data_IF_368975494497
#
_entry.id   IF_368975494497
#
_cell.length_a   1.000
_cell.length_b   1.000
_cell.length_c   1.000
_cell.angle_alpha   90.00
_cell.angle_beta   90.00
_cell.angle_gamma   90.00
#
_symmetry.space_group_name_H-M   'P 1'
#
loop_
_entity.id
_entity.type
_entity.pdbx_description
1 polymer ?
#
# COMPACT_ATOMS: atom_id res chain seq x y z
N UNK A 1 -18.58 14.59 -0.91
CA UNK A 1 -19.14 12.98 -0.34
C UNK A 1 -18.20 12.08 -0.40
N UNK A 2 -17.35 11.78 0.61
CA UNK A 2 -16.06 11.00 0.78
C UNK A 2 -16.62 9.51 0.87
N UNK A 3 -16.45 8.71 -0.39
CA UNK A 3 -16.67 7.44 -0.50
C UNK A 3 -15.69 6.90 0.22
N UNK A 4 -15.79 5.98 1.50
CA UNK A 4 -14.77 5.75 2.22
C UNK A 4 -13.44 4.87 1.56
N UNK A 5 -12.31 5.10 1.54
CA UNK A 5 -11.44 4.58 0.85
C UNK A 5 -11.07 3.38 1.05
N UNK A 6 -12.04 2.19 1.42
CA UNK A 6 -11.72 0.79 1.69
C UNK A 6 -11.77 -0.29 1.00
N UNK A 7 -12.15 -0.06 -0.56
CA UNK A 7 -11.77 -0.54 -1.44
C UNK A 7 -10.36 -0.51 -2.43
N UNK A 8 -9.65 0.29 -2.14
CA UNK A 8 -8.37 0.07 -2.85
C UNK A 8 -7.81 -0.97 -2.49
N UNK A 9 -7.65 -1.91 -3.25
CA UNK A 9 -6.86 -3.02 -3.43
C UNK A 9 -5.44 -3.32 -4.40
N UNK A 10 -4.59 -4.05 -4.05
CA UNK A 10 -3.66 -4.29 -4.72
C UNK A 10 -3.56 -5.93 -4.85
N UNK A 11 -3.65 -6.62 -5.98
CA UNK A 11 -3.81 -7.96 -6.47
C UNK A 11 -2.29 -8.61 -6.59
N UNK A 12 -1.42 -9.25 -6.24
CA UNK A 12 -0.27 -9.94 -6.67
C UNK A 12 -0.18 -11.02 -7.30
N UNK A 13 -0.17 -10.77 -8.60
CA UNK A 13 0.27 -12.16 -9.25
C UNK A 13 1.56 -12.69 -9.66
N UNK A 14 2.02 -13.69 -9.84
CA UNK A 14 3.26 -14.00 -10.38
C UNK A 14 3.89 -13.10 -11.84
N UNK A 15 3.18 -12.98 -12.54
CA UNK A 15 3.16 -11.94 -13.92
C UNK A 15 2.91 -10.40 -13.83
N UNK A 16 1.62 -10.32 -12.71
CA UNK A 16 1.28 -8.80 -12.75
C UNK A 16 1.19 -8.52 -11.54
N UNK A 17 0.88 -6.48 -11.59
CA UNK A 17 0.44 -5.97 -10.17
C UNK A 17 -1.10 -5.19 -10.28
N UNK A 18 -2.02 -5.90 -10.07
CA UNK A 18 -3.59 -4.84 -10.75
C UNK A 18 -3.60 -4.36 -9.48
N UNK A 19 -3.98 -3.14 -9.50
CA UNK A 19 -4.20 -2.07 -8.15
C UNK A 19 -5.80 -1.80 -8.88
N UNK A 20 -6.46 -1.67 -8.15
CA UNK A 20 -7.70 -1.60 -7.74
C UNK A 20 -8.30 -0.51 -6.96
N UNK A 21 -8.80 0.55 -8.10
CA UNK A 21 -8.64 2.06 -6.96
C UNK A 21 -10.74 2.04 -6.82
N UNK A 22 -10.61 2.97 -6.02
CA UNK A 22 -12.04 3.16 -5.61
C UNK A 22 -13.34 3.73 -6.31
N UNK A 23 -12.68 4.04 -7.84
CA UNK A 23 -13.48 4.37 -9.00
C UNK A 23 -13.83 2.45 -9.63
N UNK A 24 -13.69 1.66 -8.84
CA UNK A 24 -13.96 0.00 -9.80
C UNK A 24 -12.92 -0.07 -11.09
N UNK A 25 -12.04 0.87 -11.48
CA UNK A 25 -11.02 0.83 -12.38
C UNK A 25 -10.12 -0.18 -11.75
N UNK A 26 -9.24 -1.06 -12.36
CA UNK A 26 -8.07 -2.13 -12.77
C UNK A 26 -7.07 -1.86 -13.26
N UNK A 27 -5.83 -1.16 -12.66
CA UNK A 27 -5.08 -0.27 -13.75
C UNK A 27 -3.84 -1.55 -13.54
N UNK A 28 -3.18 -2.15 -14.59
CA UNK A 28 -2.18 -3.41 -14.49
C UNK A 28 -0.30 -2.56 -14.32
N UNK A 29 0.21 -3.21 -14.28
CA UNK A 29 1.51 -2.71 -13.80
C UNK A 29 2.74 -4.33 -13.72
N UNK A 30 3.96 -4.51 -14.02
CA UNK A 30 4.54 -5.09 -13.86
C UNK A 30 4.85 -5.40 -12.66
N UNK A 31 5.29 -6.59 -12.18
CA UNK A 31 6.02 -7.23 -10.86
C UNK A 31 7.31 -6.07 -10.64
N UNK A 32 6.92 -5.49 -9.66
CA UNK A 32 8.45 -5.09 -8.91
C UNK A 32 8.98 -5.72 -7.81
N UNK A 33 10.43 -5.57 -8.18
CA UNK A 33 11.10 -6.04 -7.25
C UNK A 33 11.17 -5.04 -5.65
N UNK A 34 11.49 -5.66 -4.42
CA UNK A 34 11.48 -4.83 -3.88
C UNK A 34 12.59 -3.79 -3.92
N UNK A 35 12.06 -2.76 -3.83
CA UNK A 35 12.40 -1.38 -4.07
C UNK A 35 12.50 -0.54 -5.10
N UNK A 36 11.70 -1.55 -6.29
CA UNK A 36 11.05 -1.04 -7.36
C UNK A 36 10.15 -0.22 -7.39
N UNK A 37 9.95 0.71 -8.54
CA UNK A 37 9.47 1.81 -8.81
C UNK A 37 8.69 1.61 -10.26
N UNK A 38 7.37 2.10 -10.53
CA UNK A 38 6.80 2.56 -11.84
C UNK A 38 6.09 3.35 -12.04
N UNK A 39 6.24 3.90 -13.15
CA UNK A 39 5.03 5.39 -13.42
C UNK A 39 4.43 4.60 -14.59
N UNK A 40 2.87 4.29 -14.41
CA UNK A 40 1.65 4.73 -15.62
C UNK A 40 2.01 5.87 -15.87
N UNK A 41 1.94 6.16 -17.43
CA UNK A 41 1.55 7.47 -17.87
C UNK A 41 0.04 7.80 -18.34
N UNK A 42 -0.39 7.01 -18.55
CA UNK A 42 -1.82 6.77 -18.82
C UNK A 42 -2.59 7.18 -17.61
N UNK A 43 -2.02 6.89 -16.54
CA UNK A 43 -3.11 6.52 -15.43
C UNK A 43 -2.06 7.66 -14.16
N UNK A 44 -1.67 8.49 -14.75
CA UNK A 44 -0.73 9.48 -14.09
C UNK A 44 -0.39 9.43 -12.68
N UNK A 45 0.14 7.70 -12.27
CA UNK A 45 0.31 7.55 -11.04
C UNK A 45 2.00 6.19 -11.07
N UNK A 46 2.42 6.70 -9.96
CA UNK A 46 3.58 5.59 -9.54
C UNK A 46 2.74 4.77 -9.02
N UNK A 47 3.65 3.73 -9.00
CA UNK A 47 3.82 1.92 -7.61
C UNK A 47 4.97 2.03 -7.73
N UNK A 48 4.96 2.56 -6.20
CA UNK A 48 6.66 1.73 -5.65
C UNK A 48 6.34 0.31 -4.48
N UNK A 49 7.34 -0.34 -4.25
CA UNK A 49 7.70 -1.67 -3.47
C UNK A 49 8.17 -1.00 -2.96
N UNK A 50 8.12 -1.07 -1.38
CA UNK A 50 8.87 -0.99 -0.39
C UNK A 50 10.40 -2.10 -0.12
N UNK A 51 11.55 -2.01 0.41
CA UNK A 51 12.52 -2.73 0.48
C UNK A 51 13.89 -1.55 0.36
N UNK A 52 13.41 -0.37 -0.03
CA UNK A 52 14.97 0.41 0.11
C UNK A 52 14.99 1.88 0.98
N UNK A 53 15.79 2.24 1.29
CA UNK A 53 16.47 3.03 2.22
C UNK A 53 16.22 4.58 1.61
N UNK A 54 16.54 4.75 0.31
CA UNK A 54 16.60 5.45 -0.19
C UNK A 54 16.16 5.65 -2.18
N UNK A 55 15.85 6.63 -2.69
CA UNK A 55 15.48 6.55 -3.81
C UNK A 55 16.91 6.78 -4.83
N UNK A 56 16.89 6.38 -6.06
CA UNK A 56 18.56 6.98 -6.96
C UNK A 56 18.19 8.43 -6.67
N UNK A 57 19.64 9.45 -6.68
CA UNK A 57 19.56 10.99 -7.35
C UNK A 57 18.66 11.33 -8.30
N UNK A 58 17.82 12.62 -8.33
CA UNK A 58 17.05 12.77 -9.02
C UNK A 58 15.80 12.06 -9.32
N UNK A 59 15.80 11.11 -8.76
CA UNK A 59 14.41 10.26 -9.21
C UNK A 59 13.41 11.27 -8.54
N UNK A 60 12.01 11.71 -9.35
CA UNK A 60 10.88 12.49 -9.37
C UNK A 60 10.53 12.18 -7.84
N UNK A 61 10.17 10.64 -7.04
CA UNK A 61 9.70 10.81 -5.70
C UNK A 61 10.53 10.76 -4.75
N UNK A 62 12.11 10.56 -4.83
CA UNK A 62 13.20 10.85 -4.15
C UNK A 62 12.86 11.60 -2.70
N UNK A 63 12.34 13.00 -2.64
CA UNK A 63 12.10 13.72 -1.37
C UNK A 63 10.24 13.50 -0.70
N UNK A 64 9.75 12.71 -1.68
CA UNK A 64 8.38 12.23 -1.13
C UNK A 64 8.58 10.55 -0.49
N UNK A 65 9.57 10.04 -1.26
CA UNK A 65 10.29 8.89 0.03
C UNK A 65 10.68 8.94 0.71
N UNK A 66 11.61 9.63 0.74
CA UNK A 66 12.16 10.17 1.81
C UNK A 66 11.55 10.50 3.39
N UNK A 67 10.48 11.16 3.14
CA UNK A 67 9.28 11.71 4.11
C UNK A 67 8.70 10.39 5.16
N UNK A 68 8.88 9.22 4.39
CA UNK A 68 8.25 8.28 5.25
C UNK A 68 8.76 7.81 6.19
N UNK A 69 8.16 7.25 7.21
CA UNK A 69 9.07 6.54 8.52
C UNK A 69 9.79 5.17 7.99
N UNK A 70 10.99 4.63 8.24
CA UNK A 70 11.66 3.99 8.31
C UNK A 70 11.05 2.65 8.02
N UNK A 71 10.31 2.56 9.18
CA UNK A 71 9.60 1.05 8.86
C UNK A 71 8.45 0.60 7.80
N UNK A 72 7.96 1.83 7.26
CA UNK A 72 7.42 1.78 6.13
C UNK A 72 8.29 1.46 4.47
N UNK A 73 9.28 2.64 4.44
CA UNK A 73 9.78 2.70 3.34
C UNK A 73 10.88 1.12 3.11
N UNK A 74 11.29 0.37 4.46
CA UNK A 74 11.99 -0.77 4.21
C UNK A 74 10.89 -1.94 4.38
N UNK A 75 10.08 -1.94 4.41
CA UNK A 75 9.25 -3.10 4.56
C UNK A 75 9.16 -3.90 2.60
N UNK A 76 9.50 -4.37 2.69
CA UNK A 76 9.21 -5.12 1.48
C UNK A 76 7.80 -5.96 0.80
N UNK A 77 7.05 -5.97 1.82
CA UNK A 77 6.00 -6.51 1.95
C UNK A 77 4.55 -4.98 1.70
N UNK A 78 5.24 -3.84 1.44
CA UNK A 78 4.47 -2.98 1.38
C UNK A 78 4.39 -2.23 0.06
N UNK A 79 3.17 -1.80 -0.52
CA UNK A 79 3.01 -1.20 -1.61
C UNK A 79 2.79 0.18 -1.75
N UNK A 80 3.06 1.11 -2.25
CA UNK A 80 2.69 2.71 -2.04
C UNK A 80 2.70 2.97 -3.02
N UNK A 81 1.30 3.62 -3.21
CA UNK A 81 0.96 4.08 -4.74
C UNK A 81 0.50 6.03 -4.41
N UNK A 82 0.88 6.79 -5.01
CA UNK A 82 0.82 8.18 -5.50
C UNK A 82 0.47 8.57 -7.03
N UNK A 83 -0.87 9.79 -6.99
CA UNK A 83 -0.21 10.20 -8.62
C UNK A 83 0.34 11.59 -8.27
N UNK A 84 1.10 11.90 -7.49
CA UNK A 84 1.79 13.31 -7.34
C UNK A 84 2.91 13.14 -6.46
N UNK A 85 4.13 13.41 -6.63
CA UNK A 85 5.05 14.09 -6.24
C UNK A 85 5.35 14.43 -5.18
N UNK A 86 4.26 15.21 -4.71
CA UNK A 86 3.55 15.96 -3.23
C UNK A 86 2.80 14.96 -2.27
N UNK A 87 2.68 13.92 -2.73
CA UNK A 87 1.83 12.95 -1.92
C UNK A 87 -0.23 13.18 -2.31
N UNK A 88 -0.41 12.47 -1.26
CA UNK A 88 0.01 11.38 -0.06
C UNK A 88 1.01 10.31 -0.96
N UNK A 89 0.88 9.38 -0.14
CA UNK A 89 0.95 8.13 -0.04
C UNK A 89 -0.03 7.57 0.59
N UNK A 90 -0.22 6.23 -0.83
CA UNK A 90 -1.34 5.03 -0.65
C UNK A 90 -0.39 3.79 0.24
N UNK A 91 -0.72 4.07 1.30
CA UNK A 91 -0.03 2.33 2.20
C UNK A 91 -1.12 1.27 1.91
N UNK A 92 -0.09 0.36 1.04
CA UNK A 92 -1.14 -0.82 0.36
C UNK A 92 -0.17 -1.88 1.56
N UNK A 93 -0.78 -2.29 2.58
CA UNK A 93 -0.44 -3.79 3.55
C UNK A 93 -1.33 -4.68 3.56
N UNK A 94 -1.07 -5.40 4.36
CA UNK A 94 -2.15 -6.29 4.73
C UNK A 94 -3.40 -6.25 5.76
N UNK A 95 -4.19 -6.98 5.80
CA UNK A 95 -5.45 -6.87 6.77
C UNK A 95 -4.69 -7.90 7.72
N UNK A 96 -4.35 -7.49 9.05
CA UNK A 96 -4.04 -8.85 9.67
C UNK A 96 -5.47 -9.44 9.88
N UNK A 97 -5.30 -11.35 10.06
CA UNK A 97 -5.65 -12.26 10.00
C UNK A 97 -5.63 -12.96 11.53
N UNK A 98 -6.67 -13.32 12.27
CA UNK A 98 -6.26 -14.35 13.36
C UNK A 98 -6.12 -15.72 12.16
N UNK A 99 -4.87 -16.53 12.33
CA UNK A 99 -4.86 -17.94 11.62
C UNK A 99 -5.93 -18.64 12.26
N UNK A 100 -6.48 -19.68 11.40
CA UNK A 100 -6.85 -20.46 12.06
C UNK A 100 -6.37 -21.90 12.67
N UNK A 101 -7.10 -22.69 13.45
CA UNK A 101 -6.34 -23.26 14.03
C UNK A 101 -5.94 -24.81 13.76
N UNK A 102 -6.00 -24.75 12.18
CA UNK A 102 -5.56 -25.77 10.80
C UNK A 102 -3.82 -24.99 10.29
N UNK A 103 -3.87 -23.71 10.54
CA UNK A 103 -3.06 -22.84 9.70
C UNK A 103 -1.32 -23.27 10.06
N UNK A 104 -0.83 -23.02 8.87
CA UNK A 104 0.68 -23.57 9.21
C UNK A 104 1.25 -21.69 9.47
N UNK A 105 1.85 -21.63 10.52
CA UNK A 105 2.44 -20.37 11.20
C UNK A 105 4.37 -20.53 10.68
N UNK A 106 4.56 -19.19 10.27
CA UNK A 106 3.63 -17.87 10.26
C UNK A 106 2.66 -18.30 8.81
N UNK A 107 1.43 -17.99 9.12
CA UNK A 107 0.40 -17.72 8.04
C UNK A 107 0.95 -16.89 7.01
N UNK A 108 1.02 -17.46 5.17
CA UNK A 108 1.67 -16.85 4.10
C UNK A 108 0.73 -15.85 3.88
N UNK A 109 1.65 -14.38 3.73
CA UNK A 109 0.67 -13.27 3.66
C UNK A 109 -0.25 -13.66 2.17
N UNK A 110 -1.34 -12.62 2.24
CA UNK A 110 -2.31 -13.24 1.30
C UNK A 110 -1.71 -12.30 -0.20
N UNK A 111 -2.23 -12.89 -1.22
CA UNK A 111 -1.67 -12.56 -2.36
C UNK A 111 -2.30 -11.33 -3.05
N UNK A 112 -2.93 -10.58 -2.01
CA UNK A 112 -2.92 -9.07 -2.46
C UNK A 112 -3.26 -8.10 -0.84
N UNK A 113 -2.63 -7.13 -1.26
CA UNK A 113 -2.99 -5.83 -0.73
C UNK A 113 -4.03 -4.87 -0.33
N UNK A 114 -4.11 -3.86 0.68
CA UNK A 114 -5.13 -3.51 0.92
C UNK A 114 -5.22 -2.40 1.29
N UNK A 115 -5.75 -1.05 1.17
CA UNK A 115 -5.70 0.42 1.92
C UNK A 115 -5.56 0.38 3.44
N UNK A 116 -4.01 0.59 4.14
CA UNK A 116 -4.12 0.25 5.55
C UNK A 116 -3.60 1.72 6.04
N UNK A 117 -3.14 2.84 4.91
CA UNK A 117 -3.26 3.60 5.14
C UNK A 117 -2.51 5.08 4.33
N UNK A 118 -2.58 6.32 4.69
CA UNK A 118 -2.06 7.20 4.16
C UNK A 118 -0.83 7.91 4.82
N UNK A 119 0.36 8.44 3.84
CA UNK A 119 0.67 9.16 4.46
C UNK A 119 1.48 10.38 3.84
N UNK A 120 1.89 11.40 4.78
CA UNK A 120 1.97 12.90 3.33
C UNK A 120 3.55 13.47 3.47
N UNK A 121 3.72 14.41 2.63
CA UNK A 121 5.29 14.80 2.11
C UNK A 121 5.71 15.26 3.61
N UNK A 122 4.82 15.21 4.68
CA UNK A 122 6.17 15.27 6.20
C UNK A 122 5.87 14.32 7.27
N UNK A 123 5.52 13.58 6.16
CA UNK A 123 5.49 12.01 7.63
C UNK A 123 4.89 11.55 7.92
N UNK A 124 3.72 12.32 8.41
CA UNK A 124 2.40 11.95 9.04
C UNK A 124 1.86 10.85 8.76
N UNK A 125 1.08 9.87 9.52
CA UNK A 125 0.74 8.78 9.04
C UNK A 125 -0.90 8.76 9.14
N UNK A 126 -1.84 8.29 8.76
CA UNK A 126 -3.10 8.02 8.69
C UNK A 126 -3.59 6.39 9.02
N UNK A 127 -3.46 5.31 9.96
CA UNK A 127 -3.49 4.50 9.86
C UNK A 127 -4.63 3.65 9.84
N UNK A 128 -5.13 2.74 9.23
CA UNK A 128 -6.53 1.83 9.34
C UNK A 128 -6.44 0.98 9.59
N UNK A 129 -7.25 1.08 11.02
CA UNK A 129 -7.40 -0.47 10.97
C UNK A 129 -8.48 -1.59 10.42
N UNK A 130 -8.28 -2.91 10.10
CA UNK A 130 -9.00 -3.23 9.25
C UNK A 130 -9.84 -4.30 10.41
N UNK A 131 -11.04 -5.34 10.61
CA UNK A 131 -11.57 -6.24 11.29
C UNK A 131 -10.96 -7.01 10.64
N UNK A 132 -10.14 -8.47 11.76
CA UNK A 132 -9.20 -9.13 11.71
C UNK A 132 -10.65 -10.50 11.32
N UNK A 133 -11.68 -10.57 11.69
CA UNK A 133 -12.89 -11.70 11.75
C UNK A 133 -13.86 -11.45 12.03
N UNK A 134 -15.33 -12.31 11.61
CA UNK A 134 -16.82 -11.85 11.49
C UNK A 134 -17.34 -11.24 10.27
N UNK A 135 -18.13 -11.03 10.48
CA UNK A 135 -19.20 -10.54 9.74
C UNK A 135 -18.24 -8.86 8.55
N UNK A 136 -17.76 -8.06 9.83
CA UNK A 136 -17.01 -6.89 8.98
C UNK A 136 -15.35 -7.16 8.56
N UNK A 137 -15.19 -8.58 8.59
CA UNK A 137 -13.61 -9.17 8.47
C UNK A 137 -13.10 -8.05 6.95
N UNK A 138 -12.47 -7.67 7.57
CA UNK A 138 -11.40 -6.63 5.79
C UNK A 138 -12.20 -4.98 6.05
N UNK A 139 -13.63 -4.69 6.77
CA UNK A 139 -13.66 -3.50 6.77
C UNK A 139 -12.84 -2.60 7.50
N UNK A 140 -12.72 -1.35 7.27
CA UNK A 140 -12.29 0.03 7.89
C UNK A 140 -12.80 -0.21 9.41
N UNK A 141 -12.38 -0.33 10.72
CA UNK A 141 -13.33 -0.13 11.94
C UNK A 141 -12.38 0.82 12.57
N UNK A 142 -11.78 1.32 12.14
CA UNK A 142 -10.79 2.27 13.21
C UNK A 142 -10.07 2.87 12.10
N UNK A 143 -9.49 4.54 12.56
CA UNK A 143 -8.53 4.71 12.11
C UNK A 143 -7.73 5.88 13.34
N UNK A 144 -6.08 5.52 13.12
CA UNK A 144 -5.30 6.19 14.40
C UNK A 144 -5.05 6.82 13.16
N UNK A 145 -4.36 8.29 14.02
CA UNK A 145 -2.74 9.08 13.92
C UNK A 145 -1.75 8.88 14.22
N UNK A 146 -0.91 8.70 13.65
CA UNK A 146 0.65 8.51 14.04
C UNK A 146 1.57 9.80 14.77
N UNK A 147 0.39 10.84 15.48
CA UNK A 147 0.95 11.99 16.09
C UNK A 147 1.88 11.39 17.18
#
# INVERSE_FOLDING_TARGET
GWKAPSDIRLQIRDDALVLNDNGGRSIHFEPLLPGGAVYSRSESMWLVRGGKAAQPDGHTLARLWASLPPDIRLSPHLYLATNSAQGPWWILGWSERVPGTEDVLPAPLPPYRVLTGLADRFGQTLTYRREAAGDLAGEITGVTDGA
#
